data_IF_605663146909
#
_entry.id   IF_605663146909
#
_cell.length_a   1.000
_cell.length_b   1.000
_cell.length_c   1.000
_cell.angle_alpha   90.00
_cell.angle_beta   90.00
_cell.angle_gamma   90.00
#
_symmetry.space_group_name_H-M   'P 1'
#
loop_
_entity.id
_entity.type
_entity.pdbx_description
1 polymer ?
#
# COMPACT_ATOMS: atom_id res chain seq x y z
N UNK A 1 -1.68 -19.49 11.00
CA UNK A 1 -0.32 -20.41 10.18
C UNK A 1 0.68 -19.62 10.13
N UNK A 2 1.72 -20.12 10.88
CA UNK A 2 3.17 -19.74 10.46
C UNK A 2 3.32 -20.09 9.75
N UNK A 3 4.42 -19.24 9.21
CA UNK A 3 5.27 -20.02 7.92
C UNK A 3 6.05 -20.85 8.29
N UNK A 4 6.84 -21.89 7.31
CA UNK A 4 7.63 -22.79 7.53
C UNK A 4 9.15 -21.94 7.68
N UNK A 5 10.21 -22.51 8.29
CA UNK A 5 11.21 -21.92 8.61
C UNK A 5 11.88 -21.83 6.80
N UNK A 6 11.66 -22.65 6.15
CA UNK A 6 12.50 -22.10 4.96
C UNK A 6 11.68 -20.99 4.02
N UNK A 7 10.29 -20.94 4.25
CA UNK A 7 9.55 -19.46 3.66
C UNK A 7 10.08 -18.44 4.48
N UNK A 8 10.09 -18.19 5.52
CA UNK A 8 10.82 -17.09 6.40
C UNK A 8 12.52 -17.03 6.03
N UNK A 9 13.02 -17.72 5.89
CA UNK A 9 14.39 -17.66 5.23
C UNK A 9 14.58 -17.07 3.97
N UNK A 10 13.33 -17.74 2.76
CA UNK A 10 13.71 -17.44 1.37
C UNK A 10 12.79 -15.54 1.61
N UNK A 11 11.88 -15.45 1.86
CA UNK A 11 11.47 -13.81 2.15
C UNK A 11 12.73 -13.20 3.03
N UNK A 12 13.21 -13.65 3.81
CA UNK A 12 14.22 -13.00 4.36
C UNK A 12 15.46 -12.91 3.59
N UNK A 13 15.91 -13.48 2.49
CA UNK A 13 16.68 -13.45 1.64
C UNK A 13 16.69 -12.68 0.47
N UNK A 14 15.20 -12.75 0.02
CA UNK A 14 14.84 -11.69 -0.92
C UNK A 14 14.58 -10.20 -0.77
N UNK A 15 14.30 -10.09 0.61
CA UNK A 15 14.58 -8.69 1.62
C UNK A 15 15.87 -8.31 1.45
N UNK A 16 16.81 -9.06 1.88
CA UNK A 16 17.94 -8.55 1.91
C UNK A 16 19.22 -8.04 1.07
N UNK A 17 18.52 -9.23 -0.10
CA UNK A 17 19.41 -8.72 -1.48
C UNK A 17 18.52 -7.15 -2.52
N UNK A 18 17.25 -7.15 -2.17
CA UNK A 18 16.46 -6.00 -2.13
C UNK A 18 17.04 -4.88 -1.53
N UNK A 19 17.49 -4.93 -0.74
CA UNK A 19 18.19 -3.69 0.81
C UNK A 19 19.39 -3.02 0.24
N UNK A 20 20.37 -4.55 -0.24
CA UNK A 20 21.54 -3.75 -0.78
C UNK A 20 21.72 -3.28 -1.85
N UNK A 21 20.84 -2.89 -2.90
CA UNK A 21 20.72 -2.07 -4.17
C UNK A 21 20.22 -0.49 -4.04
N UNK A 22 19.44 -0.90 -2.48
CA UNK A 22 19.13 0.82 -2.24
C UNK A 22 19.98 2.10 -1.91
N UNK A 23 19.98 3.46 -2.21
CA UNK A 23 20.24 4.71 -1.57
C UNK A 23 19.58 4.54 -0.25
N UNK A 24 18.07 4.08 0.14
CA UNK A 24 17.48 4.35 1.07
C UNK A 24 18.03 3.23 2.33
N UNK A 25 17.85 3.26 3.46
CA UNK A 25 17.93 2.33 4.38
C UNK A 25 15.96 1.68 4.85
N UNK A 26 15.53 0.75 4.33
CA UNK A 26 14.67 0.72 4.87
C UNK A 26 14.60 0.00 6.15
N UNK A 27 13.30 0.14 6.95
CA UNK A 27 13.02 -0.44 8.42
C UNK A 27 13.06 -1.89 8.66
N UNK A 28 13.74 -2.58 9.62
CA UNK A 28 13.54 -4.11 9.55
C UNK A 28 12.05 -4.41 9.86
N UNK A 29 11.30 -3.47 9.46
CA UNK A 29 9.86 -4.19 9.86
C UNK A 29 8.99 -3.07 8.80
N UNK A 30 7.84 -3.70 7.45
CA UNK A 30 7.07 -2.75 7.34
C UNK A 30 6.21 -1.73 8.29
N UNK A 31 6.46 -0.46 7.71
CA UNK A 31 5.40 0.60 8.74
C UNK A 31 3.97 0.55 7.99
N UNK A 32 3.37 0.59 9.06
CA UNK A 32 2.01 1.35 8.56
C UNK A 32 1.71 2.84 8.77
N UNK A 33 1.32 3.34 7.79
CA UNK A 33 1.06 4.61 7.71
C UNK A 33 -0.49 4.94 6.83
N UNK A 34 -1.12 6.01 7.50
CA UNK A 34 -2.67 6.19 7.05
C UNK A 34 -2.78 7.94 6.28
N UNK A 35 -3.27 7.92 5.51
CA UNK A 35 -3.44 9.30 4.43
C UNK A 35 -3.67 9.22 2.91
N UNK A 36 -3.73 10.49 2.68
CA UNK A 36 -4.25 10.36 1.24
C UNK A 36 -3.51 9.84 0.16
N UNK A 37 -3.77 9.10 -0.17
CA UNK A 37 -3.43 8.53 -2.09
C UNK A 37 -4.28 8.66 -3.22
N UNK A 38 -2.96 9.73 -3.51
CA UNK A 38 -3.81 9.99 -5.02
C UNK A 38 -3.67 9.02 -5.98
N UNK A 39 -5.05 9.25 -6.86
CA UNK A 39 -4.82 8.06 -7.89
C UNK A 39 -4.35 9.36 -9.40
N UNK A 40 -4.12 8.47 -10.21
CA UNK A 40 -3.64 9.09 -11.56
C UNK A 40 -4.02 7.94 -12.61
N UNK A 41 -4.13 8.45 -14.03
CA UNK A 41 -4.10 7.65 -14.91
C UNK A 41 -3.00 6.98 -15.50
N UNK A 42 -1.93 7.43 -15.24
CA UNK A 42 -0.49 7.55 -16.05
C UNK A 42 0.27 6.46 -14.68
N UNK A 43 1.14 5.75 -15.28
CA UNK A 43 2.55 5.50 -14.20
C UNK A 43 3.03 6.82 -14.62
N UNK A 44 3.59 7.10 -12.94
CA UNK A 44 4.67 8.18 -12.74
C UNK A 44 5.70 7.88 -12.86
N UNK A 45 6.81 8.66 -13.61
CA UNK A 45 8.02 8.82 -13.33
C UNK A 45 8.71 10.57 -13.44
N UNK A 46 9.17 10.73 -12.69
CA UNK A 46 8.83 12.50 -12.14
C UNK A 46 9.49 12.34 -10.52
N UNK A 47 10.80 13.01 -10.39
CA UNK A 47 11.09 13.17 -8.90
C UNK A 47 10.71 14.24 -8.69
N UNK A 48 9.58 15.38 -9.11
CA UNK A 48 9.14 16.13 -8.51
C UNK A 48 7.43 15.90 -8.39
N UNK A 49 7.13 14.78 -8.98
CA UNK A 49 5.35 14.64 -8.43
C UNK A 49 5.08 15.00 -7.36
N UNK A 50 5.53 14.58 -5.59
CA UNK A 50 5.08 14.49 -4.99
C UNK A 50 5.42 16.00 -4.25
N UNK A 51 6.12 16.72 -4.58
CA UNK A 51 6.45 18.34 -4.27
C UNK A 51 5.18 18.84 -4.91
N UNK A 52 4.90 18.51 -6.26
CA UNK A 52 3.97 19.46 -7.33
C UNK A 52 2.33 19.03 -6.14
N UNK A 53 2.48 18.04 -6.11
CA UNK A 53 0.99 16.92 -5.46
C UNK A 53 0.92 17.89 -3.60
N UNK A 54 1.89 17.69 -2.80
CA UNK A 54 2.09 18.32 -1.64
C UNK A 54 1.39 19.88 -1.75
N UNK A 55 2.07 20.44 -2.48
CA UNK A 55 0.89 22.18 -2.79
C UNK A 55 -0.26 22.30 -3.11
N UNK A 56 -0.96 21.07 -3.81
CA UNK A 56 -2.69 20.71 -3.30
C UNK A 56 -3.11 19.77 -2.31
N UNK A 57 -2.17 19.09 -1.97
CA UNK A 57 -2.20 17.70 -0.42
C UNK A 57 -1.42 17.46 0.20
N UNK A 58 -1.30 18.65 1.48
CA UNK A 58 -0.31 18.50 2.46
C UNK A 58 -0.13 17.27 3.10
N UNK A 59 -1.42 16.43 2.94
CA UNK A 59 -1.47 14.86 3.70
C UNK A 59 -1.14 14.00 2.53
N UNK A 60 -0.51 14.21 1.23
CA UNK A 60 -0.27 12.79 0.06
C UNK A 60 0.91 11.95 1.21
N UNK A 61 0.88 10.80 0.81
CA UNK A 61 1.61 9.88 1.29
C UNK A 61 1.64 8.68 -0.05
N UNK A 62 1.23 9.03 -0.94
CA UNK A 62 1.15 7.75 -2.31
C UNK A 62 0.53 8.10 -3.40
N UNK A 63 1.17 7.65 -4.33
CA UNK A 63 0.53 7.78 -5.69
C UNK A 63 0.02 6.21 -6.23
N UNK A 64 -1.20 6.49 -7.02
CA UNK A 64 -1.33 4.99 -7.29
C UNK A 64 -2.71 5.41 -8.59
N UNK A 65 -3.62 3.78 -9.41
CA UNK A 65 -3.95 4.15 -10.40
C UNK A 65 -5.17 3.79 -10.22
N UNK A 66 -5.71 2.91 -9.30
CA UNK A 66 -7.05 2.53 -9.33
C UNK A 66 -8.10 2.44 -7.87
N UNK A 67 -7.72 3.26 -6.99
CA UNK A 67 -8.44 3.60 -5.83
C UNK A 67 -9.32 4.49 -5.79
N UNK A 68 -9.31 5.80 -6.30
CA UNK A 68 -10.54 6.64 -6.62
C UNK A 68 -11.59 5.86 -7.05
N UNK A 69 -11.54 5.28 -8.15
CA UNK A 69 -12.35 4.42 -8.95
C UNK A 69 -13.19 3.42 -8.47
N UNK A 70 -12.63 2.76 -7.45
CA UNK A 70 -12.86 1.68 -6.48
C UNK A 70 -14.12 2.53 -5.72
N UNK A 71 -13.10 3.43 -4.79
CA UNK A 71 -13.68 3.74 -4.16
C UNK A 71 -15.10 4.77 -4.56
N UNK A 72 -15.39 5.71 -5.72
CA UNK A 72 -16.09 5.68 -6.02
C UNK A 72 -17.32 5.16 -5.98
N UNK A 73 -16.58 3.93 -6.83
CA UNK A 73 -18.31 2.71 -6.84
C UNK A 73 -18.66 2.39 -5.46
N UNK A 74 -17.98 1.88 -4.55
CA UNK A 74 -18.07 1.92 -3.13
C UNK A 74 -19.17 2.88 -2.62
N UNK A 75 -18.68 4.06 -2.91
CA UNK A 75 -19.41 5.22 -2.33
C UNK A 75 -20.95 5.19 -2.86
N UNK A 76 -21.10 5.21 -4.26
CA UNK A 76 -22.26 4.99 -4.98
C UNK A 76 -22.91 3.69 -4.76
N UNK A 77 -22.14 2.54 -4.47
CA UNK A 77 -22.82 0.91 -3.46
C UNK A 77 -23.03 0.82 -2.15
N UNK A 78 -22.75 2.28 -1.58
CA UNK A 78 -22.88 2.48 -0.12
C UNK A 78 -22.22 1.30 0.44
N UNK A 79 -21.33 0.60 0.30
CA UNK A 79 -20.02 -0.26 0.36
C UNK A 79 -19.19 0.62 1.75
N UNK A 80 -18.79 -0.18 2.74
CA UNK A 80 -17.52 0.17 3.64
C UNK A 80 -16.59 0.01 2.79
N UNK A 81 -15.46 0.59 2.78
CA UNK A 81 -14.07 0.09 1.95
C UNK A 81 -12.95 0.72 2.78
N UNK A 82 -11.58 -0.08 2.74
CA UNK A 82 -10.28 -0.01 2.50
C UNK A 82 -9.42 -0.30 1.74
N UNK A 83 -8.67 0.78 1.28
CA UNK A 83 -7.42 0.67 0.63
C UNK A 83 -6.30 0.78 1.20
N UNK A 84 -5.44 -0.90 0.89
CA UNK A 84 -4.32 -1.10 1.28
C UNK A 84 -3.32 -1.25 0.19
N UNK A 85 -2.07 -0.17 0.53
CA UNK A 85 -1.36 -0.79 -0.56
C UNK A 85 0.06 -0.46 0.13
N UNK A 86 0.96 -1.67 -0.49
CA UNK A 86 2.74 -1.62 -0.52
C UNK A 86 3.18 -0.19 -1.91
N UNK A 87 3.99 0.40 -0.72
CA UNK A 87 5.32 0.56 -1.82
C UNK A 87 6.28 -0.14 -2.60
N UNK A 88 6.01 0.15 -3.91
CA UNK A 88 6.96 -0.04 -4.86
C UNK A 88 8.03 0.47 -5.35
N UNK A 89 8.26 1.79 -4.96
CA UNK A 89 9.02 2.37 -5.94
C UNK A 89 8.17 3.89 -5.69
N UNK A 90 9.02 4.88 -5.51
CA UNK A 90 9.24 6.50 -4.96
C UNK A 90 8.79 7.46 -6.44
N UNK A 91 8.59 6.43 -7.81
CA UNK A 91 7.69 7.23 -8.87
C UNK A 91 8.77 8.78 -9.42
N UNK A 92 10.44 7.87 -9.15
CA UNK A 92 11.49 9.03 -9.66
C UNK A 92 12.09 8.15 -10.76
N UNK A 93 13.56 8.53 -11.10
CA UNK A 93 14.65 8.18 -12.21
C UNK A 93 14.67 6.82 -12.22
N UNK A 94 15.30 6.81 -10.86
CA UNK A 94 15.23 4.93 -10.53
C UNK A 94 14.58 3.87 -9.93
N UNK A 95 12.77 4.62 -10.22
CA UNK A 95 11.56 3.39 -10.17
C UNK A 95 11.80 2.60 -11.27
N UNK A 96 11.75 1.32 -10.14
CA UNK A 96 11.95 0.06 -10.59
C UNK A 96 11.01 -1.47 -10.69
N UNK A 97 10.45 -2.15 -11.44
CA UNK A 97 9.38 -3.23 -10.51
C UNK A 97 10.22 -4.24 -9.73
N UNK A 98 10.99 -3.80 -9.16
CA UNK A 98 12.02 -5.17 -8.14
C UNK A 98 11.47 -5.24 -6.99
N UNK A 99 10.66 -3.88 -6.18
CA UNK A 99 10.10 -3.98 -5.10
C UNK A 99 8.52 -4.43 -5.41
N UNK A 100 7.64 -4.90 -5.85
CA UNK A 100 6.42 -5.00 -6.46
C UNK A 100 6.45 -5.96 -5.80
N UNK A 101 6.74 -7.64 -6.04
CA UNK A 101 5.97 -8.29 -5.18
C UNK A 101 6.51 -8.22 -4.00
N UNK A 102 7.02 -7.89 -3.19
CA UNK A 102 7.51 -7.43 -1.87
C UNK A 102 6.75 -6.34 -1.70
N UNK A 103 6.05 -5.56 -2.01
CA UNK A 103 4.75 -4.67 -1.92
C UNK A 103 3.71 -5.26 -2.05
N UNK A 104 3.30 -5.99 -2.94
CA UNK A 104 1.88 -6.93 -3.11
C UNK A 104 1.79 -7.90 -1.87
N UNK A 105 2.99 -8.68 -1.60
CA UNK A 105 2.62 -9.59 0.02
C UNK A 105 2.80 -8.63 1.21
N UNK A 106 3.16 -7.71 1.77
CA UNK A 106 3.44 -6.92 2.18
C UNK A 106 1.99 -6.25 2.71
N UNK A 107 1.18 -5.67 1.79
CA UNK A 107 -0.19 -5.30 1.23
C UNK A 107 -1.08 -6.73 1.79
N UNK A 108 -0.78 -7.35 1.05
CA UNK A 108 -1.80 -8.64 1.47
C UNK A 108 -1.76 -9.17 2.82
N UNK A 109 -0.71 -9.68 3.30
CA UNK A 109 -0.38 -9.77 4.52
C UNK A 109 -0.98 -9.08 5.79
N UNK A 110 -1.07 -7.57 5.37
CA UNK A 110 -1.91 -5.95 6.50
C UNK A 110 -3.29 -6.73 6.43
N UNK A 111 -3.70 -6.65 5.00
CA UNK A 111 -4.98 -6.90 4.93
C UNK A 111 -5.81 -8.72 5.63
N UNK A 112 -4.67 -9.56 5.59
CA UNK A 112 -5.85 -10.49 6.19
C UNK A 112 -5.02 -10.23 7.69
N UNK A 113 -4.15 -9.87 8.65
CA UNK A 113 -4.08 -9.44 10.40
C UNK A 113 -5.33 -8.42 10.08
N UNK A 114 -5.71 -7.77 8.87
CA UNK A 114 -6.48 -6.26 9.48
C UNK A 114 -8.01 -7.11 10.00
N UNK A 115 -7.93 -8.21 8.58
CA UNK A 115 -9.62 -9.03 8.73
C UNK A 115 -9.65 -9.99 9.66
N UNK A 116 -8.62 -10.42 10.25
CA UNK A 116 -8.58 -11.20 11.41
C UNK A 116 -8.42 -11.04 12.84
N UNK A 117 -7.90 -9.53 12.78
CA UNK A 117 -8.52 -8.57 13.93
C UNK A 117 -9.22 -8.33 14.62
N UNK A 118 -10.29 -7.55 13.54
CA UNK A 118 -10.93 -7.17 13.74
C UNK A 118 -12.12 -7.56 14.05
N UNK A 119 -12.52 -7.89 15.10
CA UNK A 119 -13.95 -8.63 15.74
C UNK A 119 -15.06 -7.69 14.99
N UNK A 120 -15.64 -8.65 13.80
CA UNK A 120 -16.34 -8.18 12.83
C UNK A 120 -17.64 -7.82 13.08
N UNK A 121 -17.02 -6.15 13.66
CA UNK A 121 -17.94 -5.41 13.46
C UNK A 121 -19.48 -5.26 12.47
N UNK A 122 -20.47 -5.62 13.43
CA UNK A 122 -21.47 -5.67 12.29
C UNK A 122 -21.59 -4.05 11.88
N UNK A 123 -21.35 -4.49 10.62
CA UNK A 123 -21.88 -3.02 9.86
C UNK A 123 -23.26 -2.80 9.69
N UNK A 124 -23.88 -2.04 10.54
CA UNK A 124 -24.79 -1.71 10.91
C UNK A 124 -25.64 -0.71 9.38
N UNK A 125 -26.54 -1.44 8.65
CA UNK A 125 -27.17 -0.65 7.31
C UNK A 125 -27.69 0.36 8.24
N UNK A 126 -27.52 1.51 6.91
CA UNK A 126 -28.35 2.86 7.08
C UNK A 126 -29.97 2.64 6.95
N UNK A 127 -30.44 2.61 8.34
CA UNK A 127 -32.04 2.20 8.48
C UNK A 127 -32.19 1.17 9.46
N UNK A 128 -31.34 0.60 10.24
CA UNK A 128 -31.15 -0.40 11.35
C UNK A 128 -32.22 0.50 12.46
N UNK A 129 -33.28 0.59 12.89
CA UNK A 129 -33.87 1.29 13.94
C UNK A 129 -35.02 0.39 14.45
#
# INVERSE_FOLDING_TARGET
MELTEKAQKEINNERLEYLEEQRYKDPSYPQIHTGVIATTNKVQKDPQLFQRIEKLQRKILGVEMEGAAIGAVAEIEEIPIIIVKGVQDYADYDKSDKFRQYAAEVSARFLLAFLTTIELARFRKKGDL
#
